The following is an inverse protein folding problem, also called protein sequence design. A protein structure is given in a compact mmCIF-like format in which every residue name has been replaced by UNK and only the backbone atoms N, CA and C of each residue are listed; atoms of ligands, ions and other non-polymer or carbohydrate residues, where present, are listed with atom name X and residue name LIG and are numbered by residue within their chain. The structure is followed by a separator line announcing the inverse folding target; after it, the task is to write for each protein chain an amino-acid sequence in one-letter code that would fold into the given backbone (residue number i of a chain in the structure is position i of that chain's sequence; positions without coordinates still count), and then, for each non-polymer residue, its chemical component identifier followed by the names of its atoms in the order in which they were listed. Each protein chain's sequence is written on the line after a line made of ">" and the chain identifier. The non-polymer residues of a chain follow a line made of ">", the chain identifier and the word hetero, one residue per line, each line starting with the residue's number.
data_IF_423262860314
#
_entry.id   IF_423262860314
#
_cell.length_a   1.000
_cell.length_b   1.000
_cell.length_c   1.000
_cell.angle_alpha   90.00
_cell.angle_beta   90.00
_cell.angle_gamma   90.00
#
_symmetry.space_group_name_H-M   'P 1'
#
loop_
_entity.id
_entity.type
_entity.pdbx_description
1 polymer ?
#
# COMPACT_ATOMS: atom_id res chain seq x y z
N UNK A 1 -8.37 -29.82 -19.78
CA UNK A 1 -7.44 -29.63 -20.78
C UNK A 1 -6.88 -28.23 -20.18
N UNK A 2 -5.78 -28.48 -19.56
CA UNK A 2 -4.84 -27.21 -19.81
C UNK A 2 -4.17 -26.30 -20.93
N UNK A 3 -4.53 -24.88 -20.62
CA UNK A 3 -4.20 -24.45 -21.45
C UNK A 3 -3.26 -23.27 -21.49
N UNK A 4 -1.97 -23.16 -22.74
CA UNK A 4 -1.01 -22.15 -22.33
C UNK A 4 -1.48 -20.88 -21.53
N UNK A 5 -0.57 -20.37 -20.96
CA UNK A 5 -0.50 -18.95 -20.85
C UNK A 5 -0.31 -17.96 -21.97
N UNK A 6 -0.88 -17.10 -21.51
CA UNK A 6 -0.35 -16.18 -22.70
C UNK A 6 -1.36 -15.66 -24.32
N UNK A 7 -0.99 -14.86 -25.39
CA UNK A 7 -1.45 -14.53 -26.50
C UNK A 7 -2.42 -15.97 -27.07
N UNK A 8 -3.98 -15.94 -26.67
CA UNK A 8 -4.71 -17.13 -27.44
C UNK A 8 -4.95 -17.60 -26.04
N UNK A 9 -4.47 -17.92 -25.03
CA UNK A 9 -4.81 -18.91 -24.05
C UNK A 9 -5.06 -18.76 -22.60
N UNK A 10 -4.67 -18.81 -21.71
CA UNK A 10 -5.03 -18.42 -20.10
C UNK A 10 -4.55 -16.95 -19.98
N UNK A 11 -5.17 -16.28 -19.11
CA UNK A 11 -4.06 -14.90 -18.32
C UNK A 11 -4.15 -15.04 -17.22
N UNK A 12 -3.40 -14.24 -17.10
CA UNK A 12 -3.16 -13.98 -15.59
C UNK A 12 -3.02 -12.62 -14.96
N UNK A 13 -4.17 -12.41 -13.87
CA UNK A 13 -4.04 -11.66 -12.79
C UNK A 13 -3.94 -11.71 -11.57
N UNK A 14 -2.33 -11.03 -11.02
CA UNK A 14 -1.72 -11.25 -9.35
C UNK A 14 -2.48 -9.84 -8.67
N UNK A 15 -2.91 -9.96 -7.64
CA UNK A 15 -3.27 -8.82 -6.82
C UNK A 15 -2.80 -8.77 -5.33
N UNK A 16 -2.23 -7.86 -5.65
CA UNK A 16 -1.31 -7.39 -4.12
C UNK A 16 -2.36 -6.75 -2.87
N UNK A 17 -2.85 -7.20 -1.65
CA UNK A 17 -3.47 -6.25 -0.99
C UNK A 17 -2.23 -6.25 0.06
N UNK A 18 -2.07 -5.11 0.74
CA UNK A 18 -1.59 -4.83 2.24
C UNK A 18 -3.00 -4.60 3.37
N UNK A 19 -2.04 -4.25 4.61
CA UNK A 19 -3.15 -4.25 5.68
C UNK A 19 -4.39 -3.26 5.75
N UNK A 20 -5.19 -3.17 6.15
CA UNK A 20 -6.48 -2.72 5.97
C UNK A 20 -6.35 -1.68 7.26
N UNK A 21 -6.93 -0.62 7.02
CA UNK A 21 -6.22 0.95 7.68
C UNK A 21 -7.68 1.77 7.97
N UNK A 22 -8.60 2.16 8.89
CA UNK A 22 -9.19 3.33 8.74
C UNK A 22 -8.49 4.62 8.13
N UNK A 23 -9.25 5.50 7.36
CA UNK A 23 -9.06 6.82 6.91
C UNK A 23 -9.85 7.82 6.48
N UNK A 24 -9.41 8.77 7.07
CA UNK A 24 -10.44 9.85 7.26
C UNK A 24 -9.78 11.13 5.68
N UNK A 25 -10.55 11.26 4.75
CA UNK A 25 -10.20 12.37 3.76
C UNK A 25 -11.39 13.66 4.16
N UNK A 26 -10.52 14.45 4.40
CA UNK A 26 -10.93 15.76 4.78
C UNK A 26 -11.08 16.99 3.54
N UNK A 27 -12.08 17.79 3.60
CA UNK A 27 -12.03 18.70 2.18
C UNK A 27 -11.71 20.00 3.11
N UNK A 28 -10.08 20.96 2.79
CA UNK A 28 -10.07 21.67 3.23
C UNK A 28 -11.00 22.73 2.74
N UNK A 29 -11.49 24.01 3.55
CA UNK A 29 -12.40 24.83 3.13
C UNK A 29 -11.28 25.93 3.03
N UNK A 30 -11.49 27.27 2.39
CA UNK A 30 -11.03 28.42 2.74
C UNK A 30 -11.85 29.29 3.66
N UNK A 31 -11.89 29.73 4.43
CA UNK A 31 -11.97 30.59 5.89
C UNK A 31 -11.69 32.15 5.69
N UNK A 32 -12.56 32.79 5.54
CA UNK A 32 -12.17 34.69 5.48
C UNK A 32 -11.04 34.92 4.65
N UNK A 33 -11.20 34.16 3.32
CA UNK A 33 -10.34 34.01 2.20
C UNK A 33 -8.15 33.93 2.11
N UNK A 34 -8.29 33.99 3.38
CA UNK A 34 -6.82 33.52 3.53
C UNK A 34 -6.82 32.32 4.89
N UNK A 35 -7.39 31.79 5.25
CA UNK A 35 -7.53 30.62 6.08
C UNK A 35 -7.65 29.66 5.50
N UNK A 36 -6.76 28.37 5.65
CA UNK A 36 -7.75 26.97 5.26
C UNK A 36 -7.84 25.75 6.84
N UNK A 37 -9.44 25.71 7.15
CA UNK A 37 -9.90 24.89 7.74
C UNK A 37 -10.34 23.82 6.96
N UNK A 38 -10.67 22.92 8.67
CA UNK A 38 -11.06 21.56 8.05
C UNK A 38 -12.21 21.64 7.52
N UNK A 39 -12.86 21.70 6.46
CA UNK A 39 -14.55 21.11 6.46
C UNK A 39 -15.20 20.05 6.26
N UNK A 40 -15.90 19.38 5.31
CA UNK A 40 -16.34 18.55 5.46
C UNK A 40 -15.62 16.96 5.22
N UNK A 41 -16.09 15.93 5.80
CA UNK A 41 -15.17 14.41 5.48
C UNK A 41 -15.97 13.96 5.76
N UNK A 42 -15.29 12.42 4.91
CA UNK A 42 -15.61 11.38 4.43
C UNK A 42 -14.80 10.02 5.41
N UNK A 43 -15.39 9.62 6.14
CA UNK A 43 -14.22 8.41 6.28
C UNK A 43 -14.39 6.85 5.63
N UNK A 44 -13.69 6.38 5.59
CA UNK A 44 -13.60 5.18 4.59
C UNK A 44 -12.62 4.25 5.73
N UNK A 45 -13.46 2.62 6.34
CA UNK A 45 -13.55 2.07 8.00
C UNK A 45 -12.10 0.99 6.98
N UNK A 46 -12.24 0.60 5.68
CA UNK A 46 -11.13 -0.35 5.18
C UNK A 46 -10.42 -0.05 4.26
N UNK A 47 -9.72 0.69 4.25
CA UNK A 47 -8.23 0.88 2.99
C UNK A 47 -7.56 0.24 2.80
N UNK A 48 -6.99 -0.42 2.18
CA UNK A 48 -5.63 -1.35 2.09
C UNK A 48 -4.75 -0.23 1.86
N UNK A 49 -3.84 -0.88 2.69
CA UNK A 49 -2.39 -0.06 2.83
C UNK A 49 -1.61 0.03 1.77
N UNK A 50 -1.97 -0.84 1.00
CA UNK A 50 -0.99 -0.86 0.15
C UNK A 50 -2.28 -2.07 -1.21
N UNK A 51 -2.34 -1.45 -2.52
CA UNK A 51 -2.96 -2.19 -3.50
C UNK A 51 -1.74 -2.31 -4.92
N UNK A 52 -1.60 -3.38 -5.50
CA UNK A 52 -1.25 -3.53 -6.47
C UNK A 52 -1.58 -4.47 -7.39
N UNK A 53 -2.26 -3.96 -8.64
CA UNK A 53 -2.43 -4.85 -9.86
C UNK A 53 -1.40 -5.67 -10.77
N UNK A 54 -1.33 -6.69 -11.53
CA UNK A 54 -0.32 -6.66 -12.39
C UNK A 54 -0.91 -8.01 -13.52
N UNK A 55 -0.95 -7.84 -14.19
CA UNK A 55 -1.30 -9.13 -15.16
C UNK A 55 -0.94 -9.27 -17.02
N UNK A 56 -1.21 -9.70 -17.44
CA UNK A 56 -0.88 -10.07 -18.72
C UNK A 56 -1.45 -9.25 -19.75
N UNK A 57 -2.68 -8.61 -19.59
CA UNK A 57 -3.37 -7.38 -19.96
C UNK A 57 -3.93 -6.45 -18.63
N UNK A 58 -4.72 -5.72 -19.20
CA UNK A 58 -5.41 -4.66 -17.73
C UNK A 58 -6.73 -5.61 -17.43
N UNK A 59 -6.80 -5.30 -16.26
CA UNK A 59 -7.63 -6.08 -15.67
C UNK A 59 -9.31 -5.74 -16.14
N UNK A 60 -9.66 -4.52 -16.50
CA UNK A 60 -10.64 -3.95 -17.41
C UNK A 60 -10.68 -4.74 -19.23
N UNK A 61 -9.48 -5.35 -19.42
CA UNK A 61 -9.35 -6.22 -20.98
C UNK A 61 -9.45 -7.89 -20.26
N UNK A 62 -9.54 -7.82 -19.34
CA UNK A 62 -9.53 -9.56 -18.80
C UNK A 62 -10.81 -9.82 -18.11
N UNK A 63 -11.21 -8.87 -17.56
CA UNK A 63 -12.53 -8.77 -17.03
C UNK A 63 -13.66 -8.53 -17.59
N UNK A 64 -14.91 -8.45 -17.33
CA UNK A 64 -15.92 -7.55 -17.49
C UNK A 64 -16.27 -6.58 -16.04
N UNK A 65 -16.74 -5.87 -15.91
CA UNK A 65 -16.97 -4.84 -14.85
C UNK A 65 -17.65 -5.77 -13.27
N UNK A 66 -18.71 -6.18 -14.02
CA UNK A 66 -19.58 -7.10 -12.69
C UNK A 66 -18.45 -7.68 -11.98
N UNK A 67 -17.77 -8.80 -12.71
CA UNK A 67 -16.13 -9.30 -12.04
C UNK A 67 -15.53 -8.70 -11.26
N UNK A 68 -15.11 -7.71 -11.57
CA UNK A 68 -14.12 -6.85 -10.97
C UNK A 68 -14.28 -6.17 -10.14
N UNK A 69 -15.93 -5.28 -9.73
CA UNK A 69 -16.20 -4.94 -9.07
C UNK A 69 -16.48 -6.54 -7.71
N UNK A 70 -17.23 -7.43 -7.88
CA UNK A 70 -17.52 -8.75 -6.99
C UNK A 70 -15.76 -8.93 -6.39
N UNK A 71 -14.99 -8.92 -7.02
CA UNK A 71 -13.53 -9.19 -6.38
C UNK A 71 -12.75 -8.00 -6.50
N UNK A 72 -12.67 -6.90 -6.37
CA UNK A 72 -12.49 -5.77 -6.09
C UNK A 72 -10.94 -5.54 -6.78
N UNK A 73 -10.83 -6.01 -8.37
CA UNK A 73 -10.02 -5.98 -9.38
C UNK A 73 -10.18 -4.93 -9.93
N UNK A 74 -8.95 -3.92 -10.04
CA UNK A 74 -8.34 -2.43 -9.94
C UNK A 74 -9.37 -1.37 -9.28
N UNK A 75 -8.82 -0.32 -9.43
CA UNK A 75 -9.05 0.67 -8.19
C UNK A 75 -9.81 1.40 -8.08
N UNK A 76 -11.00 1.18 -9.26
CA UNK A 76 -12.39 1.64 -9.70
C UNK A 76 -13.44 0.86 -8.92
N UNK A 77 -12.75 -0.63 -8.67
CA UNK A 77 -13.77 -1.90 -8.18
C UNK A 77 -13.35 -2.10 -6.64
N UNK A 78 -12.32 -1.26 -6.03
CA UNK A 78 -12.01 -1.38 -4.29
C UNK A 78 -13.19 -0.95 -3.81
N UNK A 79 -13.93 -2.32 -2.87
CA UNK A 79 -14.62 -2.07 -2.29
C UNK A 79 -14.58 -1.11 -0.74
N UNK A 80 -14.67 0.45 -1.13
CA UNK A 80 -14.37 1.48 -0.03
C UNK A 80 -15.88 2.16 -0.14
N UNK A 81 -16.41 1.31 0.86
CA UNK A 81 -17.72 2.22 2.07
C UNK A 81 -17.23 3.43 2.99
N UNK A 82 -17.76 4.89 2.51
CA UNK A 82 -17.40 6.10 3.50
C UNK A 82 -18.57 6.36 4.27
N UNK A 83 -18.20 6.81 5.23
CA UNK A 83 -19.44 7.14 6.60
C UNK A 83 -19.15 8.78 6.15
N UNK A 84 -20.09 9.63 6.99
CA UNK A 84 -20.24 11.19 6.48
C UNK A 84 -20.58 11.68 5.22
N UNK A 85 -19.55 12.38 5.14
CA UNK A 85 -20.14 13.31 3.68
C UNK A 85 -19.98 12.05 2.21
N UNK A 86 -21.11 11.85 1.80
CA UNK A 86 -21.26 11.00 0.51
C UNK A 86 -21.23 11.67 -0.38
N UNK A 87 -19.94 12.68 -0.82
CA UNK A 87 -20.01 12.90 -2.25
C UNK A 87 -18.98 12.18 -2.84
N UNK A 88 -19.19 11.77 -4.05
CA UNK A 88 -18.23 10.86 -5.00
C UNK A 88 -16.54 11.28 -4.77
N UNK A 89 -16.75 12.68 -5.34
CA UNK A 89 -15.33 13.58 -4.81
C UNK A 89 -14.70 12.81 -3.64
N UNK A 90 -14.58 12.38 -2.45
CA UNK A 90 -13.98 11.83 -1.30
C UNK A 90 -13.41 10.76 -1.71
N UNK A 91 -13.99 9.86 -2.48
CA UNK A 91 -13.42 8.48 -2.93
C UNK A 91 -12.52 8.78 -4.20
N UNK A 92 -12.87 9.65 -5.21
CA UNK A 92 -12.06 10.06 -6.07
C UNK A 92 -10.66 10.47 -5.37
N UNK A 93 -10.55 11.58 -4.38
CA UNK A 93 -9.59 11.79 -3.43
C UNK A 93 -8.87 11.25 -2.50
N UNK A 94 -9.69 10.14 -2.24
CA UNK A 94 -8.86 8.85 -1.80
C UNK A 94 -7.84 8.14 -2.80
N UNK A 95 -8.20 8.12 -3.95
CA UNK A 95 -7.54 7.11 -4.92
C UNK A 95 -6.43 8.19 -5.14
N UNK A 96 -6.58 9.70 -5.24
CA UNK A 96 -5.69 9.97 -5.71
C UNK A 96 -4.02 10.71 -4.90
N UNK A 97 -4.98 10.71 -3.68
CA UNK A 97 -3.67 10.70 -2.64
C UNK A 97 -2.87 9.34 -2.64
N UNK A 98 -3.90 8.19 -2.66
CA UNK A 98 -2.85 6.76 -2.12
C UNK A 98 -2.12 6.03 -3.13
N UNK A 99 -2.88 6.64 -4.89
CA UNK A 99 -1.88 6.55 -5.88
C UNK A 99 -0.72 7.29 -6.03
N UNK A 100 -0.86 9.32 -5.60
CA UNK A 100 0.77 9.84 -5.32
C UNK A 100 1.22 9.78 -4.65
N UNK A 101 1.31 8.65 -3.58
CA UNK A 101 2.14 8.26 -2.15
C UNK A 101 2.81 6.90 -2.99
N UNK A 102 2.23 6.51 -4.41
CA UNK A 102 2.89 4.85 -4.89
C UNK A 102 2.40 3.84 -3.88
N UNK A 103 1.54 3.93 -3.14
CA UNK A 103 1.32 2.91 -2.64
C UNK A 103 0.09 2.13 -2.85
N UNK A 104 -0.62 2.72 -4.08
CA UNK A 104 -1.58 2.16 -4.91
C UNK A 104 -0.92 1.90 -6.30
N UNK A 105 -0.63 1.10 -7.27
CA UNK A 105 -0.08 1.00 -8.26
C UNK A 105 -1.23 0.36 -9.38
N UNK A 106 -1.77 0.48 -10.25
CA UNK A 106 -2.46 0.05 -11.11
C UNK A 106 -1.64 -0.35 -12.16
N UNK A 107 -1.64 -1.08 -13.11
CA UNK A 107 -0.30 -1.95 -13.41
C UNK A 107 0.87 -2.02 -13.31
N UNK A 108 1.23 -2.52 -12.37
CA UNK A 108 2.73 -2.00 -11.40
C UNK A 108 3.67 -2.53 -12.66
N UNK A 109 3.39 -3.88 -12.98
CA UNK A 109 4.69 -4.52 -14.21
C UNK A 109 3.43 -5.72 -15.31
N UNK A 110 4.12 -5.64 -16.37
CA UNK A 110 3.54 -6.70 -17.33
C UNK A 110 3.92 -8.35 -16.59
N UNK A 111 3.06 -9.06 -16.82
CA UNK A 111 3.58 -10.27 -16.00
C UNK A 111 4.38 -11.03 -17.38
N UNK A 112 5.64 -11.38 -16.89
CA UNK A 112 5.89 -12.06 -17.99
C UNK A 112 5.98 -13.82 -18.07
N UNK A 113 5.89 -14.18 -19.31
CA UNK A 113 5.47 -15.94 -19.37
C UNK A 113 6.65 -16.22 -19.86
N UNK A 114 7.56 -17.58 -19.24
CA UNK A 114 8.36 -17.89 -19.44
C UNK A 114 7.94 -19.60 -20.22
N UNK A 115 8.46 -19.74 -21.43
CA UNK A 115 7.81 -21.64 -22.15
C UNK A 115 6.46 -21.56 -21.94
N UNK A 116 5.25 -20.92 -22.36
CA UNK A 116 3.91 -20.81 -22.07
C UNK A 116 3.31 -21.15 -21.02
N UNK A 117 4.04 -21.53 -19.86
CA UNK A 117 3.29 -22.31 -18.46
C UNK A 117 3.82 -21.61 -16.85
N UNK A 118 5.28 -21.35 -17.25
CA UNK A 118 5.61 -20.25 -16.39
C UNK A 118 5.75 -18.82 -16.17
N UNK A 119 5.26 -18.44 -14.97
CA UNK A 119 5.12 -16.74 -14.98
C UNK A 119 6.18 -16.53 -14.00
N UNK A 120 6.53 -15.21 -14.18
CA UNK A 120 6.51 -14.09 -12.75
C UNK A 120 6.60 -12.62 -12.86
N UNK A 121 6.03 -12.08 -11.95
CA UNK A 121 6.22 -10.97 -11.48
C UNK A 121 6.80 -10.16 -10.67
N UNK A 122 7.23 -9.04 -11.13
CA UNK A 122 7.78 -8.10 -9.98
C UNK A 122 7.44 -6.91 -9.29
N UNK A 123 6.89 -6.81 -8.03
CA UNK A 123 6.09 -5.76 -7.69
C UNK A 123 6.91 -5.24 -6.66
N UNK A 124 7.03 -3.56 -7.18
CA UNK A 124 7.99 -3.00 -6.55
C UNK A 124 7.29 -2.08 -4.83
N UNK A 125 7.86 -3.30 -4.00
CA UNK A 125 7.09 -2.46 -2.42
C UNK A 125 7.88 -1.00 -2.08
N UNK A 126 7.63 0.13 -1.98
CA UNK A 126 8.21 1.17 -1.93
C UNK A 126 8.13 0.95 0.06
N UNK A 127 9.78 1.50 0.46
CA UNK A 127 9.40 1.65 2.00
C UNK A 127 8.44 2.08 2.77
N UNK A 128 7.38 3.06 1.74
CA UNK A 128 6.56 3.78 3.18
C UNK A 128 5.23 2.50 3.09
N UNK A 129 5.52 1.82 2.68
CA UNK A 129 4.18 0.52 2.97
C UNK A 129 4.12 0.34 4.62
N UNK A 130 3.16 -0.18 5.08
CA UNK A 130 2.91 -0.23 6.09
C UNK A 130 3.26 -1.78 6.56
N UNK A 131 3.69 -1.87 7.99
CA UNK A 131 3.80 -3.21 8.59
C UNK A 131 3.18 -4.15 8.66
N UNK A 132 3.08 -5.34 8.30
CA UNK A 132 1.48 -6.52 8.78
C UNK A 132 1.34 -7.62 7.78
N UNK A 133 0.30 -8.21 7.84
CA UNK A 133 -0.15 -9.53 6.83
C UNK A 133 -0.29 -8.38 5.27
N UNK A 134 0.33 -9.48 4.56
CA UNK A 134 0.33 -8.97 2.56
C UNK A 134 -0.46 -10.28 2.45
N UNK A 135 -1.31 -10.18 1.47
CA UNK A 135 -2.30 -11.12 0.57
C UNK A 135 -2.22 -10.93 -1.07
N UNK A 136 -1.87 -12.18 -1.73
CA UNK A 136 -1.30 -12.17 -2.44
C UNK A 136 -2.42 -12.88 -3.57
N UNK A 137 -3.24 -12.50 -4.23
CA UNK A 137 -3.87 -13.15 -5.28
C UNK A 137 -3.73 -13.48 -6.99
N UNK A 138 -3.01 -15.11 -6.80
CA UNK A 138 -3.43 -14.76 -8.03
C UNK A 138 -4.44 -15.32 -9.34
N UNK A 139 -4.75 -14.97 -10.11
CA UNK A 139 -6.07 -15.37 -10.78
C UNK A 139 -5.86 -15.79 -12.19
N UNK A 140 -6.41 -17.06 -12.50
CA UNK A 140 -6.31 -17.27 -13.92
C UNK A 140 -7.33 -16.94 -14.16
N UNK A 141 -7.57 -16.53 -15.79
CA UNK A 141 -8.95 -15.66 -16.34
C UNK A 141 -8.91 -16.75 -17.84
N UNK A 142 -9.96 -17.15 -17.87
CA UNK A 142 -9.95 -17.80 -19.40
C UNK A 142 -11.43 -17.52 -19.65
N UNK A 143 -11.52 -17.09 -21.08
CA UNK A 143 -12.89 -16.24 -21.70
C UNK A 143 -13.70 -15.24 -20.95
N UNK A 144 -12.91 -14.44 -20.35
CA UNK A 144 -13.39 -13.74 -19.54
C UNK A 144 -13.77 -13.82 -17.96
N UNK A 145 -13.71 -14.89 -17.17
CA UNK A 145 -14.11 -15.25 -16.52
C UNK A 145 -12.97 -15.77 -15.13
N UNK A 146 -12.62 -16.13 -14.10
CA UNK A 146 -11.64 -16.65 -13.18
C UNK A 146 -12.27 -17.96 -13.34
N UNK A 147 -11.53 -18.39 -13.24
CA UNK A 147 -11.10 -19.92 -13.70
C UNK A 147 -10.77 -20.56 -12.75
N UNK A 148 -9.34 -20.25 -11.92
CA UNK A 148 -8.48 -20.27 -10.86
C UNK A 148 -8.46 -19.66 -9.85
N UNK A 149 -7.93 -19.58 -8.61
CA UNK A 149 -7.44 -18.46 -7.85
C UNK A 149 -6.63 -19.45 -6.45
N UNK A 150 -5.24 -18.23 -6.58
CA UNK A 150 -4.34 -19.05 -5.73
C UNK A 150 -4.17 -17.86 -4.61
N UNK A 151 -4.28 -18.07 -3.09
CA UNK A 151 -4.09 -17.29 -2.56
C UNK A 151 -2.32 -17.62 -1.93
N UNK A 152 -1.85 -16.80 -1.87
CA UNK A 152 -0.68 -16.83 -1.23
C UNK A 152 -0.05 -15.72 0.34
N UNK A 153 0.13 -15.71 0.87
CA UNK A 153 0.24 -14.61 2.13
C UNK A 153 1.87 -14.52 2.50
N UNK A 154 2.55 -12.92 2.82
CA UNK A 154 3.33 -12.70 3.80
C UNK A 154 3.63 -11.71 4.57
N UNK A 155 4.43 -11.64 5.45
CA UNK A 155 4.33 -10.36 6.36
C UNK A 155 5.71 -9.23 6.10
N UNK A 156 5.38 -8.19 6.07
CA UNK A 156 6.13 -6.89 6.15
C UNK A 156 6.33 -6.78 7.65
N UNK A 157 7.16 -6.73 7.88
CA UNK A 157 8.21 -6.55 9.52
C UNK A 157 9.24 -5.16 9.36
N UNK A 158 9.00 -4.00 10.40
CA UNK A 158 10.26 -3.18 9.92
C UNK A 158 11.93 -4.02 10.90
N UNK A 159 12.45 -4.07 9.72
CA UNK A 159 14.13 -4.80 10.12
C UNK A 159 14.92 -3.56 9.94
N UNK A 160 15.84 -3.85 10.62
CA UNK A 160 17.35 -2.63 10.98
C UNK A 160 17.71 -2.09 12.65
N UNK A 161 18.12 -1.14 12.55
CA UNK A 161 18.92 -1.03 14.16
C UNK A 161 17.61 -0.12 14.40
N UNK A 162 16.73 0.68 13.59
CA UNK A 162 15.35 1.01 14.63
C UNK A 162 14.98 0.59 14.95
N UNK A 163 14.85 -1.21 14.78
CA UNK A 163 14.02 -2.32 15.60
C UNK A 163 14.62 -2.33 16.64
N UNK A 164 16.27 -2.71 16.53
CA UNK A 164 17.05 -2.95 17.85
C UNK A 164 16.74 -1.58 18.92
N UNK A 165 16.33 -0.51 18.59
CA UNK A 165 16.85 0.74 19.40
C UNK A 165 15.32 0.68 20.02
N UNK A 166 14.66 -0.07 19.00
CA UNK A 166 12.81 -0.01 19.60
C UNK A 166 12.54 -0.72 21.02
N UNK A 167 13.31 -2.69 20.97
CA UNK A 167 13.56 -3.38 21.42
C UNK A 167 13.99 -3.13 22.80
N UNK A 168 15.47 -2.57 22.66
CA UNK A 168 16.11 -2.10 23.77
C UNK A 168 15.42 -1.01 24.44
N UNK A 169 14.85 -0.24 23.96
CA UNK A 169 14.11 0.73 24.74
C UNK A 169 12.93 0.27 25.63
N UNK A 170 11.81 -0.66 24.98
CA UNK A 170 11.07 -1.53 25.42
C UNK A 170 11.37 -2.51 26.39
N UNK A 171 12.53 -3.58 26.57
CA UNK A 171 13.11 -4.45 27.11
C UNK A 171 13.34 -4.15 28.71
N UNK A 172 14.73 -2.72 28.11
CA UNK A 172 15.52 -2.57 29.19
C UNK A 172 15.23 -0.79 28.94
N UNK A 173 14.23 0.06 29.51
CA UNK A 173 13.78 1.61 29.59
C UNK A 173 14.71 2.14 30.21
N UNK A 174 15.21 1.28 31.41
CA UNK A 174 16.09 2.67 32.34
C UNK A 174 18.01 2.12 31.95
N UNK A 175 18.18 0.91 31.16
CA UNK A 175 19.21 1.39 30.39
C UNK A 175 19.31 2.28 29.03
N UNK A 176 18.02 1.96 28.30
CA UNK A 176 17.99 3.24 26.94
C UNK A 176 18.18 4.65 27.91
N UNK A 177 17.59 4.82 28.77
CA UNK A 177 16.98 6.49 29.40
C UNK A 177 18.68 6.61 29.65
N UNK A 178 19.50 5.41 30.18
CA UNK A 178 20.85 6.51 30.86
C UNK A 178 21.95 6.95 29.30
N UNK A 179 21.67 5.68 28.68
CA UNK A 179 22.66 5.95 27.34
C UNK A 179 22.12 7.18 27.23
N UNK A 180 21.13 7.43 26.55
CA UNK A 180 20.30 8.98 25.76
C UNK A 180 20.62 10.48 26.48
N UNK A 181 21.02 9.92 28.28
CA UNK A 181 21.12 11.16 28.81
C UNK A 181 22.89 11.44 28.57
N UNK A 182 23.42 10.33 28.59
CA UNK A 182 24.88 10.39 28.80
C UNK A 182 25.38 10.74 27.17
N UNK A 183 24.91 10.28 26.35
CA UNK A 183 25.03 10.70 24.71
C UNK A 183 24.98 12.03 24.55
N UNK A 184 23.49 13.06 24.99
CA UNK A 184 23.41 14.28 24.97
C UNK A 184 24.05 15.01 25.51
N UNK A 185 24.60 14.66 26.80
CA UNK A 185 25.38 15.22 27.88
C UNK A 185 26.77 15.62 26.58
N UNK A 186 27.42 14.24 26.06
CA UNK A 186 28.77 14.30 25.33
C UNK A 186 28.04 15.05 24.26
N UNK A 187 27.17 14.83 23.15
CA UNK A 187 27.10 15.92 22.23
C UNK A 187 26.72 17.76 22.64
N UNK A 188 26.82 18.11 23.83
CA UNK A 188 26.37 19.23 24.28
C UNK A 188 27.96 19.57 24.88
N UNK A 189 28.95 18.51 25.06
CA UNK A 189 30.15 18.95 25.39
C UNK A 189 31.15 18.92 24.31
N UNK A 190 31.01 18.11 23.25
CA UNK A 190 31.73 18.74 21.61
C UNK A 190 30.92 19.60 21.46
N UNK A 191 30.03 19.84 21.18
CA UNK A 191 29.32 21.43 20.91
C UNK A 191 30.27 22.71 21.23
N UNK A 192 30.10 22.18 22.41
CA UNK A 192 30.51 23.24 23.72
C UNK A 192 32.29 23.39 23.41
N UNK A 193 33.28 22.07 22.83
CA UNK A 193 34.74 22.40 22.29
C UNK A 193 34.57 22.72 20.90
N UNK A 194 34.04 22.53 20.24
CA UNK A 194 34.07 23.42 19.11
C UNK A 194 33.75 24.07 18.79
N UNK A 195 33.13 25.09 19.61
CA UNK A 195 32.91 26.29 19.09
C UNK A 195 33.02 27.40 20.46
N UNK A 196 34.16 26.73 21.19
CA UNK A 196 34.79 27.67 22.00
C UNK A 196 36.12 27.98 20.95
N UNK A 197 36.37 27.57 19.83
CA UNK A 197 37.25 28.20 18.84
C UNK A 197 37.03 29.05 18.09
N UNK A 198 36.13 30.19 17.95
CA UNK A 198 35.90 31.27 17.19
C UNK A 198 35.31 32.22 17.64
#
# INVERSE_FOLDING_TARGET
>A
TEAPIGPGGDEILVVVRGPTRPVVVRRKVRALGVLWVNGPSARFARVPGFYAIAGTRPAWQLLPEEERQRNGLGLDALPLESTGARSPQFRAALLGLETASGRWLEYAAPVEIDGSRLFHVQLPLPATVPTGNYQVEVLLVRSRRIVARQGLEFRVDRVGIADRIATVAQAEPLVYGIACVLLAAAAGWLGSVVFRRG
#
